data_IF_349186124887
#
_entry.id   IF_349186124887
#
_cell.length_a   1.000
_cell.length_b   1.000
_cell.length_c   1.000
_cell.angle_alpha   90.00
_cell.angle_beta   90.00
_cell.angle_gamma   90.00
#
_symmetry.space_group_name_H-M   'P 1'
#
loop_
_entity.id
_entity.type
_entity.pdbx_description
1 polymer ?
#
# COMPACT_ATOMS: atom_id res chain seq x y z
N UNK A 1 -29.71 -35.50 48.24
CA UNK A 1 -29.80 -34.52 46.78
C UNK A 1 -28.78 -33.15 46.83
N UNK A 2 -28.68 -32.65 48.00
CA UNK A 2 -27.43 -31.61 48.44
C UNK A 2 -25.98 -31.81 47.45
N UNK A 3 -25.79 -33.32 48.06
CA UNK A 3 -24.13 -33.52 47.23
C UNK A 3 -24.10 -33.51 46.11
N UNK A 4 -25.37 -34.08 45.00
CA UNK A 4 -25.38 -34.10 43.48
C UNK A 4 -25.48 -33.03 42.64
N UNK A 5 -26.08 -31.64 43.79
CA UNK A 5 -26.68 -30.89 43.29
C UNK A 5 -24.88 -29.54 43.60
N UNK A 6 -24.68 -30.05 44.54
CA UNK A 6 -23.27 -29.36 44.86
C UNK A 6 -21.74 -30.05 43.70
N UNK A 7 -21.95 -31.41 43.21
CA UNK A 7 -20.82 -31.77 42.26
C UNK A 7 -21.34 -31.28 40.90
N UNK A 8 -22.51 -31.11 40.70
CA UNK A 8 -23.06 -30.74 39.36
C UNK A 8 -22.76 -29.43 39.03
N UNK A 9 -22.36 -28.16 40.20
CA UNK A 9 -22.26 -26.67 39.91
C UNK A 9 -20.71 -26.85 39.54
N UNK A 10 -19.68 -27.73 40.71
CA UNK A 10 -18.14 -27.59 40.55
C UNK A 10 -18.32 -28.01 39.02
N UNK A 11 -18.91 -29.01 38.73
CA UNK A 11 -18.51 -29.83 37.43
C UNK A 11 -18.68 -28.24 36.31
N UNK A 12 -19.98 -27.86 35.97
CA UNK A 12 -20.18 -26.64 35.57
C UNK A 12 -18.96 -25.32 35.77
N UNK A 13 -18.72 -24.95 36.77
CA UNK A 13 -17.30 -23.67 36.77
C UNK A 13 -16.35 -24.96 36.36
N UNK A 14 -15.81 -25.88 36.34
CA UNK A 14 -14.67 -26.57 36.13
C UNK A 14 -14.86 -26.21 34.26
N UNK A 15 -15.99 -26.83 33.79
CA UNK A 15 -16.11 -26.38 32.55
C UNK A 15 -16.06 -24.72 31.86
N UNK A 16 -16.46 -23.85 32.89
CA UNK A 16 -16.32 -22.63 32.72
C UNK A 16 -14.71 -21.68 32.76
N UNK A 17 -14.42 -22.38 33.47
CA UNK A 17 -12.86 -22.37 34.03
C UNK A 17 -12.13 -23.15 32.27
N UNK A 18 -12.25 -23.94 32.39
CA UNK A 18 -11.53 -24.38 30.77
C UNK A 18 -11.72 -23.53 29.57
N UNK A 19 -12.84 -23.18 29.25
CA UNK A 19 -13.78 -22.29 28.19
C UNK A 19 -12.75 -20.61 28.33
N UNK A 20 -12.69 -20.05 29.29
CA UNK A 20 -12.15 -19.09 29.36
C UNK A 20 -11.03 -19.23 29.20
N UNK A 21 -9.78 -20.43 29.97
CA UNK A 21 -8.65 -20.50 28.97
C UNK A 21 -7.98 -20.68 27.95
N UNK A 22 -9.07 -21.62 27.27
CA UNK A 22 -9.00 -21.44 25.59
C UNK A 22 -9.22 -20.19 25.50
N UNK A 23 -10.10 -19.32 25.52
CA UNK A 23 -10.58 -17.84 24.63
C UNK A 23 -9.31 -17.04 25.17
N UNK A 24 -8.95 -17.38 26.22
CA UNK A 24 -7.32 -16.02 26.45
C UNK A 24 -6.74 -16.69 25.30
N UNK A 25 -6.62 -17.98 25.67
CA UNK A 25 -4.84 -18.37 24.75
C UNK A 25 -5.53 -18.50 22.48
N UNK A 26 -6.27 -18.11 22.58
CA UNK A 26 -7.05 -17.95 21.28
C UNK A 26 -6.67 -16.21 21.05
N UNK A 27 -7.52 -15.80 22.18
CA UNK A 27 -7.24 -14.00 21.97
C UNK A 27 -5.59 -13.67 22.19
N UNK A 28 -4.60 -14.51 22.73
CA UNK A 28 -3.27 -14.30 23.18
C UNK A 28 -2.48 -14.42 21.40
N UNK A 29 -2.79 -15.52 20.67
CA UNK A 29 -2.82 -15.88 19.87
C UNK A 29 -2.43 -14.91 18.32
N UNK A 30 -4.02 -14.47 18.70
CA UNK A 30 -4.86 -13.68 17.61
C UNK A 30 -3.82 -11.91 17.51
N UNK A 31 -3.62 -11.73 19.00
CA UNK A 31 -2.98 -10.91 19.07
C UNK A 31 -1.57 -10.63 18.36
N UNK A 32 -0.84 -11.67 18.50
CA UNK A 32 0.41 -12.15 18.04
C UNK A 32 0.03 -11.56 16.48
N UNK A 33 -0.72 -12.92 15.85
CA UNK A 33 -0.58 -12.41 14.82
C UNK A 33 -1.01 -11.60 14.44
N UNK A 34 -2.15 -10.15 15.09
CA UNK A 34 -1.90 -8.70 14.75
C UNK A 34 -0.64 -8.02 14.39
N UNK A 35 0.14 -8.39 15.59
CA UNK A 35 1.13 -7.36 15.55
C UNK A 35 2.37 -8.09 14.53
N UNK A 36 2.18 -9.07 14.12
CA UNK A 36 2.68 -9.39 13.33
C UNK A 36 2.24 -8.65 12.00
N UNK A 37 1.63 -8.59 11.54
CA UNK A 37 0.79 -8.25 10.34
C UNK A 37 0.97 -6.45 10.34
N UNK A 38 0.81 -6.27 11.22
CA UNK A 38 0.97 -4.59 11.61
C UNK A 38 2.61 -3.75 11.65
N UNK A 39 3.55 -4.74 11.75
CA UNK A 39 4.90 -4.99 11.34
C UNK A 39 5.09 -5.34 9.83
N UNK A 40 4.99 -6.05 9.57
CA UNK A 40 4.87 -6.36 7.95
C UNK A 40 4.38 -5.34 7.43
N UNK A 41 3.11 -4.86 7.60
CA UNK A 41 2.68 -3.70 6.46
C UNK A 41 3.72 -2.54 7.08
N UNK A 42 4.33 -1.83 7.83
CA UNK A 42 4.87 -0.97 8.52
C UNK A 42 6.56 -1.29 7.20
N UNK A 43 7.07 -2.61 7.51
CA UNK A 43 8.40 -2.72 6.75
C UNK A 43 8.15 -3.11 5.33
N UNK A 44 6.72 -3.57 5.02
CA UNK A 44 6.24 -2.97 3.44
C UNK A 44 5.95 -1.48 3.09
N UNK A 45 5.11 -0.36 3.99
CA UNK A 45 5.10 0.79 2.93
C UNK A 45 6.59 1.18 2.87
N UNK A 46 7.42 1.29 4.05
CA UNK A 46 8.80 1.53 4.33
C UNK A 46 9.73 0.58 2.14
N UNK A 47 9.42 -0.66 2.38
CA UNK A 47 9.83 -0.99 1.03
C UNK A 47 9.23 -0.13 0.05
N UNK A 48 8.31 -0.16 0.03
CA UNK A 48 7.29 1.32 -1.10
C UNK A 48 7.88 2.40 -1.25
N UNK A 49 8.39 2.98 -0.66
CA UNK A 49 8.55 4.35 -0.42
C UNK A 49 10.63 3.98 -0.66
N UNK A 50 11.12 3.31 -0.56
CA UNK A 50 12.61 2.72 -0.78
C UNK A 50 12.60 2.52 -2.43
N UNK A 51 11.64 1.44 -2.89
CA UNK A 51 10.94 1.60 -4.21
C UNK A 51 11.18 2.70 -4.75
N UNK A 52 9.99 3.55 -4.85
CA UNK A 52 10.06 4.82 -5.35
C UNK A 52 11.19 5.81 -5.08
N UNK A 53 11.64 6.23 -4.58
CA UNK A 53 13.19 6.95 -4.33
C UNK A 53 14.16 5.97 -5.11
N UNK A 54 14.09 4.89 -5.20
CA UNK A 54 15.25 4.08 -5.95
C UNK A 54 14.68 4.22 -7.67
N UNK A 55 13.40 4.70 -7.90
CA UNK A 55 13.22 4.71 -9.32
C UNK A 55 13.72 6.43 -9.55
N UNK A 56 13.58 7.18 -8.71
CA UNK A 56 13.40 8.64 -8.82
C UNK A 56 15.40 8.84 -8.88
N UNK A 57 15.75 8.10 -7.97
CA UNK A 57 17.38 8.52 -8.07
C UNK A 57 18.10 7.99 -9.57
N UNK A 58 17.75 6.32 -10.25
CA UNK A 58 17.88 6.23 -11.72
C UNK A 58 17.25 7.00 -12.57
N UNK A 59 16.28 8.05 -12.32
CA UNK A 59 15.80 8.59 -13.34
C UNK A 59 16.86 10.17 -13.46
N UNK A 60 16.75 10.17 -12.36
CA UNK A 60 18.26 11.35 -12.21
C UNK A 60 19.46 11.31 -12.68
N UNK A 61 20.13 9.79 -12.83
CA UNK A 61 20.96 9.30 -13.23
C UNK A 61 21.12 9.47 -14.91
N UNK A 62 20.24 8.57 -14.95
CA UNK A 62 19.80 8.99 -16.31
C UNK A 62 19.50 9.96 -16.98
N UNK A 63 19.03 11.09 -16.41
CA UNK A 63 18.97 12.06 -17.24
C UNK A 63 19.77 13.36 -17.00
N UNK A 64 20.81 13.22 -16.17
CA UNK A 64 21.54 14.00 -16.14
C UNK A 64 21.65 15.39 -16.00
N UNK A 65 19.97 15.61 -15.07
CA UNK A 65 19.96 16.77 -14.50
C UNK A 65 20.06 17.30 -13.20
N UNK A 66 20.44 18.42 -13.53
CA UNK A 66 20.90 19.25 -12.06
C UNK A 66 19.81 18.64 -10.51
N UNK A 67 20.52 18.74 -9.56
CA UNK A 67 19.06 18.90 -8.35
C UNK A 67 18.13 19.82 -8.32
N UNK A 68 18.38 21.10 -8.88
CA UNK A 68 17.57 22.15 -9.09
C UNK A 68 16.33 22.23 -10.11
N UNK A 69 17.45 20.87 -11.40
CA UNK A 69 16.17 20.79 -12.43
C UNK A 69 15.24 19.88 -12.27
N UNK A 70 15.98 18.45 -11.23
CA UNK A 70 15.46 17.28 -11.00
C UNK A 70 13.96 17.71 -10.23
N UNK A 71 13.97 18.82 -9.57
CA UNK A 71 12.85 19.43 -8.62
C UNK A 71 12.04 20.32 -9.13
N UNK A 72 12.06 20.91 -10.52
CA UNK A 72 10.86 21.10 -10.94
C UNK A 72 10.31 19.85 -12.13
N UNK A 73 10.71 18.26 -11.81
CA UNK A 73 10.07 17.37 -12.85
C UNK A 73 9.65 16.56 -11.46
N UNK A 74 9.65 16.84 -10.35
CA UNK A 74 9.40 15.83 -9.52
C UNK A 74 7.65 15.54 -9.04
N UNK A 75 7.10 16.68 -9.23
CA UNK A 75 5.64 16.69 -9.44
C UNK A 75 5.28 15.86 -10.13
N UNK A 76 5.44 16.35 -11.63
CA UNK A 76 5.25 15.50 -13.21
C UNK A 76 5.59 14.16 -13.36
N UNK A 77 6.73 13.67 -12.04
CA UNK A 77 7.09 12.21 -11.85
C UNK A 77 6.01 11.71 -11.69
N UNK A 78 5.87 11.95 -10.27
CA UNK A 78 5.15 11.79 -8.73
C UNK A 78 4.06 11.37 -9.55
N UNK A 79 3.09 12.32 -10.53
CA UNK A 79 2.03 12.60 -11.34
C UNK A 79 2.10 11.28 -12.29
N UNK A 80 3.52 10.78 -12.69
CA UNK A 80 3.51 9.66 -13.78
C UNK A 80 3.09 9.00 -13.00
N UNK A 81 4.07 7.99 -12.09
CA UNK A 81 4.04 7.09 -11.40
C UNK A 81 2.97 6.52 -10.60
N UNK A 82 2.22 7.42 -10.30
CA UNK A 82 0.97 7.53 -9.31
C UNK A 82 -0.12 7.17 -10.52
N UNK A 83 0.10 7.18 -11.72
CA UNK A 83 -0.95 7.00 -13.24
C UNK A 83 -2.05 8.47 -13.03
N UNK A 84 -1.51 9.73 -12.95
CA UNK A 84 -2.88 10.87 -13.51
C UNK A 84 -1.88 10.89 -15.19
N UNK A 85 -0.52 11.16 -15.51
CA UNK A 85 -0.59 10.44 -16.44
C UNK A 85 0.02 9.62 -17.06
N UNK A 86 -0.57 8.90 -18.58
CA UNK A 86 -0.03 7.82 -19.18
C UNK A 86 0.84 8.21 -20.23
N UNK A 87 1.13 9.29 -20.71
CA UNK A 87 2.14 10.19 -21.27
C UNK A 87 3.34 10.37 -20.95
N UNK A 88 3.91 9.89 -20.76
CA UNK A 88 5.98 10.09 -20.83
C UNK A 88 6.66 11.13 -21.42
N UNK A 89 6.17 11.34 -22.18
CA UNK A 89 6.23 12.40 -23.24
C UNK A 89 6.43 13.69 -22.86
N UNK A 90 5.49 14.18 -21.57
CA UNK A 90 5.55 15.86 -20.84
C UNK A 90 6.49 15.31 -20.03
N UNK A 91 6.92 14.32 -19.14
CA UNK A 91 8.15 14.46 -18.44
C UNK A 91 9.48 14.88 -19.61
N UNK A 92 9.51 13.72 -20.51
CA UNK A 92 10.38 13.88 -21.84
C UNK A 92 10.92 15.12 -22.14
N UNK A 93 10.00 15.71 -22.70
CA UNK A 93 10.19 17.06 -22.96
C UNK A 93 10.90 18.12 -22.05
N UNK A 94 9.94 17.93 -21.38
CA UNK A 94 10.50 19.40 -19.60
C UNK A 94 11.79 18.44 -19.65
N UNK A 95 12.60 17.46 -19.67
CA UNK A 95 13.82 16.77 -19.43
C UNK A 95 14.64 17.06 -20.69
N UNK A 96 14.29 17.42 -21.80
CA UNK A 96 14.99 17.61 -23.18
C UNK A 96 15.15 19.23 -23.01
N UNK A 97 14.54 19.85 -22.63
CA UNK A 97 14.45 21.67 -22.55
C UNK A 97 15.69 21.79 -21.79
N UNK A 98 15.75 21.13 -20.65
CA UNK A 98 16.63 21.14 -19.40
C UNK A 98 18.21 20.36 -19.98
N UNK A 99 17.83 19.97 -20.88
CA UNK A 99 19.20 18.77 -21.56
C UNK A 99 19.23 18.59 -22.64
N UNK A 100 19.54 19.30 -23.37
CA UNK A 100 18.99 18.92 -25.61
C UNK A 100 20.17 17.96 -25.74
N UNK A 101 21.20 17.84 -24.95
CA UNK A 101 22.29 16.37 -25.28
C UNK A 101 21.27 15.25 -25.49
N UNK A 102 20.73 15.28 -24.45
CA UNK A 102 19.54 13.56 -24.26
C UNK A 102 19.29 12.97 -25.36
N UNK A 103 20.23 11.96 -25.69
CA UNK A 103 20.01 11.50 -27.22
C UNK A 103 18.86 10.86 -27.39
N UNK A 104 17.67 10.15 -28.40
CA UNK A 104 16.47 9.37 -28.54
C UNK A 104 17.21 8.26 -27.95
N UNK A 105 18.36 7.45 -27.77
CA UNK A 105 18.52 6.72 -26.88
C UNK A 105 18.24 6.51 -25.38
N UNK A 106 18.68 7.62 -24.78
CA UNK A 106 18.20 7.42 -23.15
C UNK A 106 17.16 7.69 -22.81
N UNK A 107 16.53 8.14 -24.27
CA UNK A 107 14.91 8.23 -24.30
C UNK A 107 13.97 6.97 -24.04
N UNK A 108 14.69 6.27 -24.82
CA UNK A 108 14.12 4.51 -25.15
C UNK A 108 14.29 4.42 -23.42
N UNK A 109 15.68 4.01 -23.04
CA UNK A 109 16.04 3.86 -22.03
C UNK A 109 15.38 3.92 -20.44
N UNK A 110 14.77 5.37 -20.72
CA UNK A 110 14.08 6.17 -19.40
C UNK A 110 12.84 5.98 -19.44
N UNK A 111 12.01 5.62 -20.70
CA UNK A 111 10.42 5.06 -20.90
C UNK A 111 10.64 3.52 -20.17
N UNK A 112 11.30 2.40 -20.70
CA UNK A 112 11.46 1.09 -20.33
C UNK A 112 11.76 1.18 -18.69
N UNK A 113 12.94 1.91 -17.77
CA UNK A 113 12.92 1.99 -16.84
C UNK A 113 11.54 2.46 -15.96
N UNK A 114 10.93 3.77 -16.37
CA UNK A 114 10.07 4.15 -15.88
C UNK A 114 8.97 2.94 -15.73
N UNK A 115 8.68 2.54 -17.10
CA UNK A 115 7.66 1.48 -17.23
C UNK A 115 7.78 0.28 -16.27
N UNK A 116 8.62 -0.47 -16.20
CA UNK A 116 9.32 -2.05 -15.45
C UNK A 116 9.25 -1.21 -13.70
N UNK A 117 9.95 0.37 -13.34
CA UNK A 117 9.79 0.42 -11.96
C UNK A 117 8.16 1.03 -11.46
N UNK A 118 7.23 1.51 -12.29
CA UNK A 118 5.94 1.44 -12.36
C UNK A 118 5.02 0.03 -12.33
N UNK A 119 5.80 -0.68 -13.02
CA UNK A 119 4.97 -2.17 -12.81
C UNK A 119 5.26 -3.01 -11.18
N UNK A 120 6.41 -2.90 -10.69
CA UNK A 120 7.66 -2.85 -9.70
C UNK A 120 6.34 -2.35 -8.53
N UNK A 121 5.99 -1.30 -8.37
CA UNK A 121 5.66 -0.55 -7.58
C UNK A 121 4.19 -0.51 -7.47
N UNK A 122 3.27 -0.63 -8.37
CA UNK A 122 2.28 -1.64 -8.63
C UNK A 122 1.81 -2.65 -7.71
N UNK A 123 2.95 -3.54 -8.05
CA UNK A 123 2.83 -4.72 -7.51
C UNK A 123 3.29 -4.83 -6.14
N UNK A 124 4.12 -4.10 -5.80
CA UNK A 124 4.12 -3.49 -4.08
C UNK A 124 3.07 -2.95 -3.12
N UNK A 125 2.56 -2.18 -4.01
CA UNK A 125 1.12 -1.57 -3.59
C UNK A 125 0.09 -2.51 -3.44
N UNK A 126 0.06 -3.46 -4.35
CA UNK A 126 -1.04 -4.71 -4.35
C UNK A 126 -0.51 -5.82 -3.02
N UNK A 127 0.30 -6.16 -2.81
CA UNK A 127 1.36 -6.78 -1.82
C UNK A 127 0.86 -5.86 -0.84
N UNK A 128 1.10 -4.74 -0.37
CA UNK A 128 1.15 -3.83 1.23
C UNK A 128 -0.99 -4.07 1.32
N UNK A 129 -1.43 -4.05 0.10
CA UNK A 129 -3.32 -3.81 -0.08
C UNK A 129 -3.51 -5.20 0.36
N UNK A 130 -2.85 -6.19 0.11
CA UNK A 130 -3.41 -7.84 0.25
C UNK A 130 -2.93 -7.90 1.99
N UNK A 131 -1.80 -7.36 2.64
CA UNK A 131 -2.09 -7.52 4.18
C UNK A 131 -2.50 -6.60 4.67
N UNK A 132 -3.11 -5.64 4.93
CA UNK A 132 -4.35 -4.40 5.48
C UNK A 132 -5.68 -5.36 5.01
N UNK A 133 -5.66 -6.04 4.15
CA UNK A 133 -6.98 -6.85 3.64
C UNK A 133 -7.02 -8.08 4.69
N UNK A 134 -5.89 -8.91 5.19
CA UNK A 134 -5.96 -9.87 5.87
C UNK A 134 -6.03 -9.23 7.24
N UNK A 135 -5.77 -8.24 8.22
CA UNK A 135 -5.05 -7.69 9.22
C UNK A 135 -6.95 -6.96 9.43
N UNK A 136 -7.40 -6.76 8.30
CA UNK A 136 -8.71 -6.48 8.32
C UNK A 136 -9.71 -7.40 8.84
N UNK A 137 -9.50 -8.73 7.97
CA UNK A 137 -10.45 -9.95 8.25
C UNK A 137 -9.96 -10.49 9.84
N UNK A 138 -8.88 -10.20 10.04
CA UNK A 138 -8.49 -10.45 11.66
C UNK A 138 -9.20 -9.70 12.33
N UNK A 139 -8.98 -8.50 12.37
CA UNK A 139 -9.52 -7.40 13.38
C UNK A 139 -10.87 -7.40 13.44
N UNK A 140 -11.46 -8.02 12.07
CA UNK A 140 -13.29 -7.30 11.98
C UNK A 140 -14.02 -8.81 12.12
N UNK A 141 -13.34 -9.77 12.29
CA UNK A 141 -13.92 -11.23 11.96
C UNK A 141 -13.53 -12.33 12.84
N UNK A 142 -12.17 -12.89 12.56
CA UNK A 142 -11.34 -13.70 13.12
C UNK A 142 -11.56 -13.48 14.23
N UNK A 143 -11.10 -12.09 15.21
CA UNK A 143 -10.48 -11.95 16.50
C UNK A 143 -11.09 -10.57 17.03
N UNK A 144 -12.32 -10.21 16.66
CA UNK A 144 -13.27 -9.06 17.30
C UNK A 144 -13.19 -9.08 19.01
N UNK A 145 -13.33 -10.24 20.01
CA UNK A 145 -12.97 -10.13 21.22
C UNK A 145 -11.27 -9.43 21.26
N UNK A 146 -10.43 -10.29 20.67
CA UNK A 146 -9.11 -10.19 20.80
C UNK A 146 -9.36 -7.80 20.42
N UNK A 147 -9.78 -7.63 19.17
CA UNK A 147 -9.75 -6.87 18.75
C UNK A 147 -10.18 -5.39 19.91
N UNK A 148 -11.74 -5.52 20.31
CA UNK A 148 -12.48 -4.70 21.25
C UNK A 148 -11.29 -4.57 22.76
N UNK A 149 -10.28 -5.84 23.43
CA UNK A 149 -9.79 -5.68 24.51
C UNK A 149 -8.41 -5.16 24.24
N UNK A 150 -8.06 -4.92 23.11
CA UNK A 150 -6.84 -4.37 22.66
C UNK A 150 -6.89 -3.09 21.80
N UNK A 151 -8.41 -2.26 21.31
CA UNK A 151 -8.52 -1.06 21.04
C UNK A 151 -8.23 -1.05 19.47
N UNK A 152 -7.54 -2.49 19.07
CA UNK A 152 -7.40 -2.47 17.67
C UNK A 152 -8.61 -1.55 16.29
N UNK A 153 -8.51 -1.39 15.25
CA UNK A 153 -9.01 -0.76 14.39
C UNK A 153 -9.14 -1.04 12.98
N UNK A 154 -9.60 -1.75 12.30
CA UNK A 154 -9.24 -2.07 10.41
C UNK A 154 -8.24 -0.77 10.58
N UNK A 155 -7.68 -0.99 9.12
CA UNK A 155 -6.93 0.12 8.76
C UNK A 155 -7.43 0.18 7.37
N UNK A 156 -7.72 1.77 7.22
CA UNK A 156 -8.06 2.45 5.91
C UNK A 156 -6.62 2.05 4.86
N UNK A 157 -7.40 1.46 3.76
CA UNK A 157 -5.95 0.92 2.52
C UNK A 157 -5.50 2.44 1.84
N UNK A 158 -6.45 3.65 1.87
CA UNK A 158 -5.52 4.71 0.74
C UNK A 158 -5.33 5.40 1.92
N UNK A 159 -4.70 5.48 2.91
CA UNK A 159 -3.78 5.92 3.78
C UNK A 159 -2.50 5.12 3.53
N UNK A 160 -2.36 4.47 2.76
CA UNK A 160 -0.98 3.13 2.65
C UNK A 160 -0.80 3.35 0.90
N UNK A 161 -1.38 3.40 0.39
CA UNK A 161 -1.09 3.68 -1.34
C UNK A 161 -1.44 4.89 -1.51
N UNK A 162 -0.24 5.14 -2.67
CA UNK A 162 0.04 6.34 -3.55
C UNK A 162 -0.82 6.24 -5.25
N UNK A 163 -2.26 6.87 -5.12
CA UNK A 163 -2.97 7.31 -6.08
C UNK A 163 -3.17 8.25 -6.74
N UNK A 164 -3.68 9.09 -7.79
CA UNK A 164 -3.33 9.74 -8.41
C UNK A 164 -5.01 10.64 -7.95
N UNK A 165 -4.87 11.72 -7.57
CA UNK A 165 -6.32 12.63 -7.57
C UNK A 165 -7.45 12.44 -8.82
N UNK A 166 -6.97 12.12 -10.09
CA UNK A 166 -7.69 11.89 -11.07
C UNK A 166 -8.61 10.69 -11.17
N UNK A 167 -7.40 9.53 -10.52
CA UNK A 167 -7.88 8.41 -10.57
C UNK A 167 -9.03 8.42 -9.31
N UNK A 168 -9.02 8.95 -8.04
CA UNK A 168 -9.75 9.48 -7.12
C UNK A 168 -11.11 9.65 -7.59
N UNK A 169 -11.16 10.66 -8.18
CA UNK A 169 -12.01 11.63 -8.75
C UNK A 169 -12.90 10.65 -10.39
N UNK A 170 -12.43 10.41 -10.98
CA UNK A 170 -12.73 8.88 -11.75
C UNK A 170 -13.58 7.89 -11.05
N UNK A 171 -13.11 6.85 -10.00
CA UNK A 171 -14.11 6.30 -8.89
C UNK A 171 -15.12 6.90 -8.52
N UNK A 172 -14.89 8.22 -8.06
CA UNK A 172 -15.97 8.68 -7.26
C UNK A 172 -16.81 9.62 -7.70
N UNK A 173 -16.77 9.96 -9.15
CA UNK A 173 -17.66 10.01 -10.13
C UNK A 173 -18.50 9.03 -11.10
N UNK A 174 -18.05 7.72 -10.73
CA UNK A 174 -18.25 6.62 -11.50
C UNK A 174 -18.01 6.59 -13.34
N UNK A 175 -17.33 7.88 -13.89
CA UNK A 175 -17.24 8.04 -14.90
C UNK A 175 -15.36 8.26 -14.98
N UNK A 176 -14.70 7.42 -15.98
CA UNK A 176 -13.63 7.32 -16.78
C UNK A 176 -13.51 8.53 -17.86
N UNK A 177 -12.61 9.57 -17.66
CA UNK A 177 -12.24 10.41 -18.47
C UNK A 177 -11.47 10.02 -19.91
N UNK A 178 -12.09 9.82 -21.40
CA UNK A 178 -11.48 9.80 -21.99
C UNK A 178 -10.05 9.66 -22.22
N UNK A 179 -9.13 8.55 -22.36
CA UNK A 179 -7.50 8.68 -22.74
C UNK A 179 -7.80 9.79 -24.12
N UNK A 180 -7.29 10.58 -23.81
CA UNK A 180 -7.04 11.72 -25.28
C UNK A 180 -5.38 11.29 -25.81
N UNK A 181 -5.42 10.44 -26.50
CA UNK A 181 -3.81 9.95 -26.84
C UNK A 181 -3.53 11.11 -28.19
N UNK A 182 -4.46 11.96 -28.19
CA UNK A 182 -3.74 13.15 -29.72
C UNK A 182 -3.55 14.37 -28.66
N UNK A 183 -2.39 14.89 -28.60
CA UNK A 183 -1.60 16.10 -28.41
C UNK A 183 -2.56 17.19 -30.05
N UNK A 184 -3.17 17.62 -29.56
CA UNK A 184 -4.21 18.54 -30.73
C UNK A 184 -3.27 19.39 -31.21
N UNK A 185 -3.66 19.31 -32.10
CA UNK A 185 -2.65 20.47 -33.53
C UNK A 185 -2.48 21.73 -33.51
#
# INVERSE_FOLDING_TARGET
>A
MKNKFVLGCLGVLGVFILITVIAAAVIWNQRGEAVSLETQIEAQLKSNESNYDAMWKKFKEMTQVTDLQAEQFKDVYADLISGRYEDSKLLFKAVQEQNPNLNGEVYTKLQNEISAGRTEFDRNQKKITDMIAEYNRLVQHRGILMAMLTERKPLDTDKYIVTSDKTQKAFDSGKADTVDLKGDK
#
